data_IF_696868851859
#
_entry.id   IF_696868851859
#
_cell.length_a   1.000
_cell.length_b   1.000
_cell.length_c   1.000
_cell.angle_alpha   90.00
_cell.angle_beta   90.00
_cell.angle_gamma   90.00
#
_symmetry.space_group_name_H-M   'P 1'
#
loop_
_entity.id
_entity.type
_entity.pdbx_description
1 polymer ?
#
# COMPACT_ATOMS: atom_id res chain seq x y z
N UNK A 1 8.91 -15.77 1.76
CA UNK A 1 8.63 -14.55 1.30
C UNK A 1 9.77 -14.36 -0.12
N UNK A 2 8.79 -14.10 -1.23
CA UNK A 2 9.97 -14.07 -2.91
C UNK A 2 10.18 -12.42 -2.75
N UNK A 3 11.20 -12.60 -1.95
CA UNK A 3 11.80 -10.89 -2.44
C UNK A 3 11.98 -10.79 -3.45
N UNK A 4 12.22 -9.29 -4.21
CA UNK A 4 13.14 -8.54 -5.25
C UNK A 4 14.88 -8.32 -5.20
N UNK A 5 15.04 -8.48 -6.09
CA UNK A 5 16.53 -7.55 -6.01
C UNK A 5 16.62 -6.56 -6.23
N UNK A 6 15.35 -5.20 -6.22
CA UNK A 6 15.65 -4.01 -6.52
C UNK A 6 16.05 -3.73 -5.04
N UNK A 7 17.34 -2.60 -4.83
CA UNK A 7 17.93 -1.87 -3.68
C UNK A 7 16.75 -1.28 -3.52
N UNK A 8 16.83 -1.29 -1.69
CA UNK A 8 15.84 -0.52 -0.75
C UNK A 8 16.20 0.24 0.37
N UNK A 9 15.96 1.01 0.61
CA UNK A 9 16.27 2.18 1.68
C UNK A 9 14.90 1.97 2.87
N UNK A 10 15.22 2.08 4.05
CA UNK A 10 14.28 1.97 5.20
C UNK A 10 14.64 3.04 6.03
N UNK A 11 13.33 3.70 6.67
CA UNK A 11 13.63 5.12 7.48
C UNK A 11 12.61 4.71 8.82
N UNK A 12 13.23 4.42 10.00
CA UNK A 12 12.40 4.03 11.13
C UNK A 12 12.19 5.32 12.26
N UNK A 13 10.90 5.71 12.00
CA UNK A 13 11.05 6.87 13.25
C UNK A 13 10.36 6.10 14.43
N UNK A 14 11.20 6.67 15.90
CA UNK A 14 10.96 5.77 17.04
C UNK A 14 11.33 7.17 18.32
N UNK A 15 10.80 6.74 19.49
CA UNK A 15 10.55 7.86 20.25
C UNK A 15 10.94 6.93 21.57
N UNK A 16 11.22 7.84 22.63
CA UNK A 16 11.18 6.99 24.12
C UNK A 16 12.91 6.48 24.65
N UNK A 17 13.51 6.51 23.90
CA UNK A 17 14.75 5.85 23.98
C UNK A 17 15.88 6.88 23.18
N UNK A 18 16.99 7.25 24.42
CA UNK A 18 18.33 7.68 24.06
C UNK A 18 19.01 6.80 22.43
N UNK A 19 19.30 7.61 21.46
CA UNK A 19 19.81 7.72 20.24
C UNK A 19 21.17 6.93 20.58
N UNK A 20 22.21 6.94 21.80
CA UNK A 20 23.17 6.31 21.52
C UNK A 20 23.10 4.97 22.23
N UNK A 21 22.36 5.15 23.14
CA UNK A 21 22.03 3.57 23.59
C UNK A 21 21.01 2.77 22.54
N UNK A 22 20.25 3.33 21.55
CA UNK A 22 20.09 2.37 20.22
C UNK A 22 21.06 2.05 19.14
N UNK A 23 21.93 3.50 19.21
CA UNK A 23 23.74 3.12 18.15
C UNK A 23 24.36 2.17 18.78
N UNK A 24 24.16 1.72 20.62
CA UNK A 24 24.82 0.66 21.26
C UNK A 24 24.78 -0.69 20.91
N UNK A 25 23.15 -1.11 21.05
CA UNK A 25 22.56 -2.04 20.59
C UNK A 25 22.56 -2.50 19.25
N UNK A 26 22.62 -1.81 18.12
CA UNK A 26 23.25 -1.98 16.65
C UNK A 26 24.49 -2.69 16.40
N UNK A 27 25.20 -1.74 17.08
CA UNK A 27 26.68 -1.82 17.24
C UNK A 27 26.92 -3.28 17.48
N UNK A 28 26.83 -3.68 19.07
CA UNK A 28 27.22 -5.06 19.81
C UNK A 28 26.08 -6.11 18.61
N UNK A 29 24.86 -5.65 17.80
CA UNK A 29 24.43 -7.00 16.74
C UNK A 29 25.71 -7.15 15.84
N UNK A 30 26.55 -6.29 15.39
CA UNK A 30 27.37 -6.23 14.39
C UNK A 30 27.09 -5.35 13.00
N UNK A 31 26.16 -4.44 13.36
CA UNK A 31 25.81 -3.42 12.29
C UNK A 31 26.16 -2.41 12.21
N UNK A 32 26.76 -1.72 11.72
CA UNK A 32 27.50 -0.09 11.58
C UNK A 32 26.40 0.72 11.49
N UNK A 33 26.61 1.62 12.96
CA UNK A 33 25.70 2.35 12.90
C UNK A 33 26.21 3.80 14.02
N UNK A 34 25.52 4.94 13.44
CA UNK A 34 26.33 5.90 14.06
C UNK A 34 25.23 7.44 14.22
N UNK A 35 25.63 8.05 15.29
CA UNK A 35 24.44 9.20 15.76
C UNK A 35 25.17 10.45 14.46
N UNK A 36 24.24 11.09 14.13
CA UNK A 36 24.75 11.92 13.26
C UNK A 36 22.79 13.43 13.27
N UNK A 37 24.22 14.59 13.04
CA UNK A 37 22.62 15.27 13.07
C UNK A 37 21.74 15.16 11.74
N UNK A 38 20.90 15.98 11.96
CA UNK A 38 19.87 16.36 10.61
C UNK A 38 20.44 16.35 9.87
N UNK A 39 20.27 15.48 8.78
CA UNK A 39 20.80 15.70 7.73
C UNK A 39 20.20 14.51 6.29
N UNK A 40 20.37 14.82 4.88
CA UNK A 40 19.86 13.81 4.01
C UNK A 40 20.86 13.26 3.35
N UNK A 41 22.20 12.85 3.58
CA UNK A 41 23.47 12.30 3.28
C UNK A 41 23.21 11.38 3.10
N UNK A 42 23.13 10.07 1.77
CA UNK A 42 23.85 8.73 1.98
C UNK A 42 24.49 8.40 2.62
N UNK A 43 24.42 7.48 3.60
CA UNK A 43 26.22 6.70 3.92
C UNK A 43 25.64 5.32 4.16
N UNK A 44 27.35 4.36 3.68
CA UNK A 44 27.51 3.43 3.34
C UNK A 44 27.01 2.62 4.96
N UNK A 45 26.47 3.25 5.95
CA UNK A 45 26.65 2.94 7.17
C UNK A 45 24.86 2.90 7.86
N UNK A 46 24.32 2.44 9.10
CA UNK A 46 22.86 2.73 9.86
C UNK A 46 23.31 4.26 10.34
N UNK A 47 22.52 5.07 10.23
CA UNK A 47 22.89 6.45 11.14
C UNK A 47 21.44 6.65 12.00
N UNK A 48 21.41 7.43 12.97
CA UNK A 48 20.22 7.66 13.50
C UNK A 48 20.54 9.71 13.95
N UNK A 49 19.44 10.28 13.47
CA UNK A 49 19.15 11.72 13.15
C UNK A 49 18.27 12.19 13.92
N UNK A 50 17.80 13.51 13.99
CA UNK A 50 16.98 13.64 14.61
C UNK A 50 16.14 14.12 13.65
N UNK A 51 14.53 14.36 14.03
CA UNK A 51 13.17 14.96 13.09
C UNK A 51 12.82 15.65 13.91
N UNK A 52 12.69 16.85 13.67
CA UNK A 52 11.65 18.12 14.08
C UNK A 52 9.89 17.71 14.14
N UNK A 53 9.33 16.45 13.01
CA UNK A 53 8.40 15.99 12.75
C UNK A 53 7.77 15.27 13.87
N UNK A 54 8.84 14.91 14.62
CA UNK A 54 8.05 13.61 15.78
C UNK A 54 8.01 14.83 16.91
N UNK A 55 6.78 13.98 17.66
CA UNK A 55 6.74 14.13 19.38
C UNK A 55 7.67 13.16 20.19
N UNK A 56 8.60 14.17 20.53
CA UNK A 56 9.30 13.21 21.45
C UNK A 56 8.85 12.53 22.97
N UNK A 57 9.37 11.62 23.61
CA UNK A 57 8.72 11.02 24.46
C UNK A 57 10.13 10.84 25.32
N UNK A 58 9.67 11.70 26.62
CA UNK A 58 10.45 11.31 27.51
C UNK A 58 12.01 12.12 27.02
N UNK A 59 12.23 13.28 26.18
CA UNK A 59 12.85 14.25 25.28
C UNK A 59 14.01 13.35 23.86
N UNK A 60 13.43 12.20 23.97
CA UNK A 60 14.20 11.36 22.67
C UNK A 60 12.88 11.25 21.68
N UNK A 61 13.23 11.50 20.51
CA UNK A 61 12.29 11.49 18.93
C UNK A 61 14.12 11.45 17.98
N UNK A 62 13.65 10.07 17.37
CA UNK A 62 15.10 10.18 16.27
C UNK A 62 14.48 9.31 14.95
N UNK A 63 14.96 9.12 14.25
CA UNK A 63 14.85 8.84 12.79
C UNK A 63 16.06 7.44 12.57
N UNK A 64 15.98 6.39 12.44
CA UNK A 64 16.59 5.55 11.94
C UNK A 64 17.00 5.05 10.72
N UNK A 65 18.21 5.69 9.66
CA UNK A 65 17.72 5.55 8.25
C UNK A 65 18.84 4.44 8.19
N UNK A 66 18.42 3.75 6.97
CA UNK A 66 19.49 2.48 6.91
C UNK A 66 20.66 3.40 5.08
N UNK A 67 21.61 2.44 4.67
CA UNK A 67 22.26 2.60 4.28
C UNK A 67 21.90 1.83 2.72
N UNK A 68 21.88 2.03 2.12
CA UNK A 68 21.37 1.07 0.85
C UNK A 68 20.93 -0.42 1.00
N UNK A 69 20.34 -1.12 0.93
CA UNK A 69 20.24 -2.24 1.30
C UNK A 69 19.13 -3.29 -0.40
N UNK A 70 19.40 -4.86 0.13
CA UNK A 70 19.33 -5.43 -1.67
C UNK A 70 19.31 -6.75 -1.55
N UNK A 71 18.21 -7.70 -1.62
CA UNK A 71 18.39 -9.04 -1.73
C UNK A 71 18.75 -9.27 0.01
N UNK A 72 18.40 -10.65 0.22
CA UNK A 72 18.49 -11.32 1.49
C UNK A 72 19.12 -11.18 2.32
N UNK A 73 20.01 -10.66 1.95
CA UNK A 73 21.33 -9.87 2.82
C UNK A 73 20.80 -8.67 3.53
N UNK A 74 20.52 -7.54 2.30
CA UNK A 74 19.62 -6.17 3.11
C UNK A 74 18.25 -6.86 3.90
N UNK A 75 17.71 -8.01 3.89
CA UNK A 75 16.68 -7.92 4.57
C UNK A 75 17.20 -8.46 5.90
N UNK A 76 18.29 -9.48 6.02
CA UNK A 76 18.79 -9.96 7.35
C UNK A 76 18.93 -8.87 8.24
N UNK A 77 19.74 -7.88 7.58
CA UNK A 77 20.33 -6.70 7.89
C UNK A 77 19.27 -6.01 8.75
N UNK A 78 18.54 -5.96 8.20
CA UNK A 78 16.99 -5.09 8.48
C UNK A 78 16.32 -5.79 9.82
N UNK A 79 16.62 -7.19 9.77
CA UNK A 79 16.11 -7.85 10.85
C UNK A 79 16.82 -8.14 11.84
N UNK A 80 18.14 -7.67 12.04
CA UNK A 80 18.84 -7.73 13.21
C UNK A 80 18.87 -6.32 13.62
N UNK A 81 18.54 -5.55 13.08
CA UNK A 81 18.38 -3.93 12.96
C UNK A 81 17.34 -3.19 14.11
N UNK A 82 16.10 -4.36 13.62
CA UNK A 82 14.99 -4.47 14.14
C UNK A 82 15.05 -4.98 15.35
N UNK A 83 15.45 -5.92 15.70
CA UNK A 83 15.63 -6.99 16.78
C UNK A 83 16.71 -5.88 18.06
N UNK A 84 17.90 -5.47 17.30
CA UNK A 84 18.74 -4.60 18.56
C UNK A 84 17.86 -3.58 18.69
N UNK A 85 17.00 -2.63 17.81
CA UNK A 85 16.78 -1.48 18.33
C UNK A 85 15.23 -1.53 19.13
N UNK A 86 14.58 -2.93 19.21
CA UNK A 86 13.35 -3.74 20.02
C UNK A 86 14.45 -4.04 21.23
N UNK A 87 15.45 -4.15 21.38
CA UNK A 87 15.63 -4.62 22.74
C UNK A 87 15.99 -3.72 23.40
N UNK A 88 16.08 -2.20 23.02
CA UNK A 88 16.70 -1.18 23.97
C UNK A 88 15.56 -0.38 25.09
N UNK A 89 15.71 -0.48 26.37
CA UNK A 89 14.11 -0.12 26.93
C UNK A 89 13.66 1.35 26.68
N UNK A 90 13.06 1.49 26.47
CA UNK A 90 12.04 2.95 26.32
C UNK A 90 11.56 2.99 24.53
N UNK A 91 12.16 2.53 23.99
CA UNK A 91 12.03 2.29 22.64
C UNK A 91 10.33 1.93 22.47
N UNK A 92 10.29 3.15 21.70
CA UNK A 92 8.34 2.84 21.10
C UNK A 92 7.97 3.57 20.03
N UNK A 93 7.01 3.81 19.79
CA UNK A 93 6.40 4.36 18.34
C UNK A 93 4.82 5.47 18.98
N UNK A 94 4.91 6.57 18.47
CA UNK A 94 3.42 7.58 18.75
C UNK A 94 2.79 7.68 17.41
N UNK A 95 1.77 8.64 17.28
CA UNK A 95 1.28 8.81 16.39
C UNK A 95 1.58 10.11 14.95
N UNK A 96 3.29 10.67 15.85
CA UNK A 96 3.86 10.91 14.96
C UNK A 96 4.64 10.43 14.21
N UNK A 97 5.22 8.88 14.42
CA UNK A 97 5.89 8.46 14.29
C UNK A 97 5.44 7.61 12.20
N UNK A 98 6.54 7.56 11.53
CA UNK A 98 5.98 7.03 10.38
C UNK A 98 7.40 5.89 9.97
N UNK A 99 6.93 4.99 8.95
CA UNK A 99 7.63 4.15 8.23
C UNK A 99 7.68 4.75 6.56
N UNK A 100 9.19 5.20 6.30
CA UNK A 100 9.07 4.94 4.76
C UNK A 100 10.41 4.22 4.56
N UNK A 101 9.81 4.11 3.52
CA UNK A 101 10.43 2.73 2.40
C UNK A 101 11.03 3.49 0.71
N UNK A 102 12.14 3.31 0.34
CA UNK A 102 12.80 4.09 -0.84
C UNK A 102 12.82 3.11 -1.39
N UNK A 103 12.29 3.04 -2.34
CA UNK A 103 13.13 1.74 -3.52
C UNK A 103 13.63 2.62 -4.85
N UNK A 104 15.11 1.78 -5.07
CA UNK A 104 15.59 1.92 -6.72
C UNK A 104 14.85 2.46 -7.59
N UNK A 105 15.29 3.22 -8.11
CA UNK A 105 14.25 3.51 -9.38
C UNK A 105 15.25 4.26 -10.70
N UNK A 106 16.29 4.11 -10.59
CA UNK A 106 17.60 4.33 -11.69
C UNK A 106 17.69 3.51 -12.97
N UNK A 107 16.93 2.41 -12.91
CA UNK A 107 16.53 1.36 -13.83
C UNK A 107 15.44 2.10 -14.98
N UNK A 108 14.54 2.92 -14.17
CA UNK A 108 13.09 3.04 -14.30
C UNK A 108 12.93 4.19 -15.22
N UNK A 109 12.09 4.43 -16.37
CA UNK A 109 11.99 5.74 -16.69
C UNK A 109 10.96 6.28 -16.56
N UNK A 110 10.42 7.60 -17.10
CA UNK A 110 9.75 8.43 -16.06
C UNK A 110 8.19 7.74 -16.78
N UNK A 111 7.94 7.32 -17.85
CA UNK A 111 6.60 6.66 -18.08
C UNK A 111 6.49 5.42 -17.04
N UNK A 112 7.99 4.72 -16.56
CA UNK A 112 7.43 3.70 -15.75
C UNK A 112 6.95 4.17 -14.30
N UNK A 113 7.73 5.78 -13.76
CA UNK A 113 7.62 6.18 -12.58
C UNK A 113 5.92 6.60 -12.53
N UNK A 114 5.67 7.29 -13.87
CA UNK A 114 4.69 7.84 -14.04
C UNK A 114 3.35 6.65 -13.75
N UNK A 115 3.42 5.41 -14.04
CA UNK A 115 2.61 4.44 -13.68
C UNK A 115 2.58 3.74 -12.59
N UNK A 116 3.72 3.71 -12.07
CA UNK A 116 3.86 3.67 -10.38
C UNK A 116 3.06 4.74 -9.79
N UNK A 117 3.08 5.49 -9.89
CA UNK A 117 2.34 6.80 -8.85
C UNK A 117 0.82 6.95 -9.67
N UNK A 118 0.46 6.65 -11.13
CA UNK A 118 -0.93 6.79 -11.32
C UNK A 118 -1.50 5.49 -10.71
N UNK A 119 -1.12 4.68 -10.31
CA UNK A 119 -1.58 3.02 -10.19
C UNK A 119 -1.45 2.92 -8.63
N UNK A 120 -0.23 4.06 -7.96
CA UNK A 120 -0.63 4.07 -6.38
C UNK A 120 -1.94 4.88 -6.24
N UNK A 121 -1.95 6.09 -7.01
CA UNK A 121 -3.14 6.66 -6.53
C UNK A 121 -4.57 6.36 -7.02
N UNK A 122 -4.56 5.50 -8.20
CA UNK A 122 -5.67 4.18 -8.29
C UNK A 122 -5.93 3.30 -7.08
N UNK A 123 -5.12 2.75 -6.50
CA UNK A 123 -5.33 1.77 -5.23
C UNK A 123 -5.33 2.43 -4.01
N UNK A 124 -5.28 4.21 -3.57
CA UNK A 124 -4.65 3.93 -2.38
C UNK A 124 -6.37 4.19 -1.66
N UNK A 125 -6.94 4.01 -2.22
CA UNK A 125 -8.35 3.62 -1.13
C UNK A 125 -8.47 2.09 -0.68
N UNK A 126 -7.97 1.35 -1.12
CA UNK A 126 -7.72 0.13 -1.04
C UNK A 126 -6.30 -0.04 -0.47
N UNK A 127 -5.48 0.35 -0.48
CA UNK A 127 -4.10 0.34 0.37
C UNK A 127 -4.43 0.87 1.81
N UNK A 128 -5.58 2.32 1.93
CA UNK A 128 -5.46 2.65 3.18
C UNK A 128 -6.35 1.88 4.04
N UNK A 129 -7.31 0.35 3.56
CA UNK A 129 -8.09 -0.33 4.46
C UNK A 129 -6.85 -1.18 5.15
N UNK A 130 -5.57 -1.12 4.93
CA UNK A 130 -4.24 -1.98 5.37
C UNK A 130 -3.43 -0.95 6.40
N UNK A 131 -3.86 -0.06 6.35
CA UNK A 131 -3.20 1.26 7.06
C UNK A 131 -4.23 1.30 8.77
N UNK A 132 -3.72 1.74 9.87
CA UNK A 132 -4.70 2.48 10.33
C UNK A 132 -5.04 3.77 10.20
N UNK A 133 -5.94 4.59 11.00
CA UNK A 133 -6.86 5.66 10.66
C UNK A 133 -5.72 6.64 10.38
N UNK A 134 -5.10 6.89 11.43
CA UNK A 134 -3.93 8.11 11.27
C UNK A 134 -3.31 8.49 10.06
N UNK A 135 -3.26 7.46 9.11
CA UNK A 135 -2.36 7.05 7.78
C UNK A 135 -3.20 6.88 6.45
N UNK A 136 -4.22 7.35 6.68
CA UNK A 136 -5.34 7.08 5.81
C UNK A 136 -5.76 8.89 5.24
N UNK A 137 -6.64 8.70 4.07
CA UNK A 137 -6.78 10.02 3.42
C UNK A 137 -5.72 11.18 3.58
N UNK A 138 -5.98 12.21 3.99
CA UNK A 138 -5.38 13.45 4.04
C UNK A 138 -4.80 13.96 5.28
N UNK A 139 -3.41 12.90 5.27
CA UNK A 139 -2.49 13.40 6.29
C UNK A 139 -1.18 14.45 6.71
N UNK A 140 -0.46 14.85 7.32
CA UNK A 140 -0.27 16.36 7.44
C UNK A 140 1.12 15.63 6.63
N UNK A 141 1.78 14.67 6.97
CA UNK A 141 3.27 14.24 6.61
C UNK A 141 2.87 13.32 5.18
N UNK A 142 1.95 12.65 4.67
CA UNK A 142 2.01 11.52 3.82
C UNK A 142 0.50 12.14 3.60
N UNK A 143 0.03 13.20 2.39
CA UNK A 143 -1.13 13.40 2.36
C UNK A 143 -1.53 12.40 0.68
N UNK A 144 -2.73 12.31 0.70
CA UNK A 144 -3.20 10.99 -0.42
C UNK A 144 -2.87 12.08 -1.84
N UNK A 145 -2.60 11.25 -2.79
CA UNK A 145 -2.39 11.40 -3.89
C UNK A 145 -3.58 11.37 -4.72
N UNK A 146 -5.12 10.69 -4.53
CA UNK A 146 -5.66 10.27 -5.51
C UNK A 146 -5.84 11.81 -6.43
N UNK A 147 -6.52 12.95 -5.56
CA UNK A 147 -6.50 14.04 -6.70
C UNK A 147 -5.42 14.98 -7.34
N UNK A 148 -4.22 13.75 -7.41
CA UNK A 148 -3.28 14.15 -8.30
C UNK A 148 -2.95 13.35 -8.90
N UNK A 149 -3.58 12.27 -9.32
CA UNK A 149 -3.44 11.21 -10.17
C UNK A 149 -2.58 11.79 -11.58
N UNK A 150 -3.15 12.78 -12.32
CA UNK A 150 -2.75 13.10 -13.39
C UNK A 150 -1.30 14.65 -13.49
N UNK A 151 -1.15 14.33 -12.46
CA UNK A 151 0.30 15.28 -12.29
C UNK A 151 1.29 15.28 -13.10
N UNK A 152 1.62 14.03 -13.10
CA UNK A 152 2.79 13.26 -14.12
C UNK A 152 2.54 13.79 -15.44
N UNK A 153 1.74 13.72 -16.21
CA UNK A 153 1.27 13.34 -17.73
C UNK A 153 2.52 14.11 -18.26
N UNK A 154 2.47 15.70 -18.17
CA UNK A 154 3.57 16.54 -19.34
C UNK A 154 4.77 16.51 -18.60
N UNK A 155 5.43 15.65 -17.46
CA UNK A 155 6.66 15.37 -17.07
C UNK A 155 7.61 14.08 -18.15
N UNK A 156 7.89 14.78 -19.35
CA UNK A 156 9.24 13.91 -19.63
C UNK A 156 10.62 13.50 -19.48
N UNK A 157 11.26 14.24 -17.71
CA UNK A 157 12.10 13.94 -17.27
C UNK A 157 11.98 14.04 -16.10
N UNK A 158 12.85 12.90 -15.16
CA UNK A 158 12.79 12.78 -13.66
C UNK A 158 13.20 14.19 -12.79
N UNK A 159 13.72 15.41 -13.12
CA UNK A 159 13.90 16.38 -12.92
C UNK A 159 12.86 17.02 -13.03
N UNK A 160 11.53 16.89 -14.05
CA UNK A 160 10.72 17.75 -13.59
C UNK A 160 9.98 16.61 -12.99
N UNK A 161 9.52 15.43 -13.17
CA UNK A 161 8.65 14.77 -11.89
C UNK A 161 8.99 14.68 -10.65
N UNK A 162 10.69 15.14 -10.45
CA UNK A 162 10.82 16.02 -8.79
C UNK A 162 10.25 16.80 -8.56
N UNK A 163 10.10 17.75 -9.18
CA UNK A 163 9.62 19.21 -8.92
C UNK A 163 8.16 19.28 -9.06
N UNK A 164 7.35 18.63 -9.66
CA UNK A 164 5.93 18.59 -9.85
C UNK A 164 4.83 18.98 -8.53
N UNK A 165 5.44 18.12 -7.64
CA UNK A 165 5.04 18.20 -6.19
C UNK A 165 6.13 18.52 -5.17
N UNK A 166 5.71 18.65 -3.92
CA UNK A 166 6.52 19.01 -2.61
C UNK A 166 6.71 17.33 -2.18
N UNK A 167 6.84 16.91 -1.13
CA UNK A 167 7.80 15.88 -0.11
C UNK A 167 6.61 15.14 0.67
N UNK A 168 5.92 16.07 0.91
CA UNK A 168 4.52 15.67 2.05
C UNK A 168 3.38 14.69 1.42
N UNK A 169 3.69 13.94 0.66
CA UNK A 169 2.64 12.69 -0.40
C UNK A 169 2.76 11.37 0.23
N UNK A 170 2.16 10.72 0.25
CA UNK A 170 2.08 8.81 0.24
C UNK A 170 3.25 8.24 -0.47
N UNK A 171 3.34 9.04 -1.77
CA UNK A 171 3.98 8.65 -3.07
C UNK A 171 4.88 9.80 -2.57
N UNK A 172 6.30 10.20 -2.78
CA UNK A 172 7.30 11.15 -2.99
C UNK A 172 8.26 11.05 -3.81
N UNK A 173 7.92 11.65 -4.67
CA UNK A 173 9.07 11.83 -6.28
C UNK A 173 10.13 12.79 -6.12
N UNK A 174 10.18 13.92 -5.04
CA UNK A 174 11.39 15.04 -4.87
C UNK A 174 12.77 14.03 -5.40
N UNK A 175 13.29 12.79 -4.94
CA UNK A 175 14.25 12.20 -5.13
C UNK A 175 14.36 11.23 -5.96
N UNK A 176 13.63 11.39 -7.00
CA UNK A 176 14.02 10.12 -7.85
C UNK A 176 14.83 10.87 -9.09
N UNK A 177 15.52 12.14 -9.43
CA UNK A 177 16.35 12.76 -10.41
C UNK A 177 17.20 12.56 -9.11
N UNK A 178 17.37 12.65 -7.66
CA UNK A 178 19.05 12.90 -7.18
C UNK A 178 19.35 11.64 -6.65
N UNK A 179 18.48 11.10 -5.93
CA UNK A 179 19.28 9.83 -5.17
C UNK A 179 18.51 8.50 -6.18
N UNK A 180 17.55 8.53 -7.10
CA UNK A 180 17.14 7.96 -7.70
C UNK A 180 16.22 6.87 -7.48
N UNK A 181 15.60 7.13 -5.95
CA UNK A 181 14.54 6.04 -5.22
C UNK A 181 12.84 7.04 -5.21
N UNK A 182 12.22 6.56 -5.53
CA UNK A 182 11.15 6.56 -5.13
C UNK A 182 10.57 6.09 -3.91
N UNK A 183 10.02 7.19 -3.07
CA UNK A 183 9.90 6.92 -1.73
C UNK A 183 8.57 7.34 -1.21
N UNK A 184 7.74 6.24 -0.39
CA UNK A 184 6.51 5.39 -0.14
C UNK A 184 6.53 5.77 1.61
N UNK A 185 5.72 6.91 1.65
CA UNK A 185 5.63 7.68 2.83
C UNK A 185 4.32 7.17 4.13
N UNK A 186 3.55 6.24 3.45
CA UNK A 186 2.06 6.12 3.48
C UNK A 186 1.91 5.13 5.42
N UNK A 187 3.35 4.30 5.51
CA UNK A 187 3.48 3.48 6.41
C UNK A 187 3.26 4.26 8.26
N UNK A 188 2.35 3.39 9.14
CA UNK A 188 2.06 4.34 10.06
C UNK A 188 3.82 4.07 11.08
N UNK A 189 4.08 4.39 11.95
CA UNK A 189 5.35 4.17 12.85
C UNK A 189 5.37 2.67 13.40
N UNK A 190 6.21 1.88 13.14
CA UNK A 190 6.60 1.00 13.56
C UNK A 190 8.12 0.51 13.86
N UNK A 191 8.48 -0.52 14.77
CA UNK A 191 9.99 -1.28 14.86
C UNK A 191 9.51 -2.66 14.73
N UNK A 192 9.07 -2.95 14.27
CA UNK A 192 8.73 -4.45 14.26
C UNK A 192 9.18 -5.28 12.89
N UNK A 193 10.15 -5.65 12.64
CA UNK A 193 10.12 -6.49 11.38
C UNK A 193 8.97 -7.32 10.82
N UNK A 194 8.32 -7.66 11.02
CA UNK A 194 7.57 -8.74 10.42
C UNK A 194 6.44 -7.15 9.56
N UNK A 195 6.00 -6.15 10.37
CA UNK A 195 5.16 -5.03 9.65
C UNK A 195 5.97 -4.61 8.14
N UNK A 196 7.18 -3.70 8.45
CA UNK A 196 8.33 -3.53 7.57
C UNK A 196 8.91 -4.31 6.71
N UNK A 197 8.66 -5.92 6.88
CA UNK A 197 9.13 -6.84 5.71
C UNK A 197 8.24 -6.98 4.44
N UNK A 198 6.86 -6.70 5.14
CA UNK A 198 5.47 -7.06 4.32
C UNK A 198 5.17 -6.22 3.95
N UNK A 199 5.88 -4.45 4.19
CA UNK A 199 5.22 -3.98 3.56
C UNK A 199 6.27 -3.56 2.51
N UNK A 200 7.43 -3.73 2.82
CA UNK A 200 8.31 -3.51 1.84
C UNK A 200 8.41 -4.45 0.65
N UNK A 201 7.80 -5.84 0.88
CA UNK A 201 7.49 -6.72 -0.14
C UNK A 201 6.52 -6.36 -1.11
N UNK A 202 5.29 -6.15 -0.55
CA UNK A 202 3.98 -5.40 -1.17
C UNK A 202 4.63 -4.19 -2.27
N UNK A 203 5.42 -3.37 -1.81
CA UNK A 203 5.83 -1.93 -2.15
C UNK A 203 6.74 -2.88 -3.52
N UNK A 204 7.86 -3.39 -3.49
CA UNK A 204 8.44 -3.74 -4.57
C UNK A 204 7.72 -5.08 -5.50
N UNK A 205 7.04 -5.14 -5.37
CA UNK A 205 5.97 -6.04 -6.41
C UNK A 205 5.34 -5.22 -6.98
N UNK A 206 4.47 -4.06 -6.16
CA UNK A 206 3.56 -3.08 -6.79
C UNK A 206 4.52 -2.52 -7.87
N UNK A 207 5.85 -1.92 -7.74
CA UNK A 207 6.74 -1.75 -8.68
C UNK A 207 6.66 -2.14 -9.60
N UNK A 208 6.92 -3.71 -9.33
CA UNK A 208 7.94 -4.57 -10.17
C UNK A 208 6.65 -4.79 -11.68
N UNK A 209 4.93 -4.90 -10.97
CA UNK A 209 4.17 -4.78 -11.72
C UNK A 209 3.84 -3.61 -12.68
N UNK A 210 3.62 -2.84 -11.70
CA UNK A 210 3.84 -1.16 -12.80
C UNK A 210 4.45 -1.29 -13.79
N UNK A 211 5.79 -1.71 -13.17
CA UNK A 211 6.40 -1.38 -14.62
C UNK A 211 6.31 -2.51 -16.04
N UNK A 212 5.77 -3.59 -15.59
CA UNK A 212 5.78 -4.48 -16.30
C UNK A 212 4.24 -3.94 -17.48
N UNK A 213 3.08 -3.63 -16.64
CA UNK A 213 2.37 -2.87 -17.57
C UNK A 213 2.69 -1.20 -17.77
N UNK A 214 3.57 -0.67 -17.45
CA UNK A 214 4.20 0.59 -18.24
C UNK A 214 4.59 0.47 -19.41
N UNK A 215 4.89 -0.28 -19.76
CA UNK A 215 5.54 -0.83 -21.51
C UNK A 215 4.88 -1.62 -22.48
N UNK A 216 3.19 -1.86 -22.15
CA UNK A 216 2.37 -2.80 -22.44
C UNK A 216 0.96 -1.83 -22.64
N UNK A 217 0.45 -0.61 -22.69
CA UNK A 217 -1.10 -0.34 -22.41
C UNK A 217 -1.74 0.79 -23.14
N UNK A 218 -2.05 1.14 -24.03
CA UNK A 218 -3.64 1.82 -24.04
C UNK A 218 -4.30 1.33 -22.38
N UNK A 219 -4.66 2.41 -21.74
CA UNK A 219 -4.85 2.31 -20.13
C UNK A 219 -6.29 1.53 -20.19
N UNK A 220 -7.19 0.82 -19.88
CA UNK A 220 -8.35 0.21 -19.30
C UNK A 220 -8.81 0.96 -18.55
N UNK A 221 -9.79 1.53 -19.12
CA UNK A 221 -10.62 2.06 -17.45
C UNK A 221 -10.83 1.17 -16.11
N UNK A 222 -10.46 0.96 -15.18
CA UNK A 222 -10.40 0.70 -13.83
C UNK A 222 -11.62 -0.14 -13.66
N UNK A 223 -11.87 -1.37 -13.64
CA UNK A 223 -12.63 -2.05 -13.08
C UNK A 223 -12.22 -3.45 -12.13
N UNK A 224 -11.11 -2.54 -11.12
CA UNK A 224 -10.67 -3.21 -10.25
C UNK A 224 -11.13 -2.62 -8.94
N UNK A 225 -12.29 -2.75 -8.65
CA UNK A 225 -12.98 -2.74 -7.27
C UNK A 225 -13.16 -3.61 -6.37
N UNK A 226 -13.30 -3.74 -4.96
CA UNK A 226 -13.70 -5.34 -3.79
C UNK A 226 -14.96 -5.20 -4.47
N UNK A 227 -15.14 -6.87 -4.39
CA UNK A 227 -16.10 -7.26 -5.10
C UNK A 227 -17.07 -6.69 -6.07
N UNK A 228 -15.74 -6.17 -6.98
CA UNK A 228 -16.50 -5.67 -8.76
C UNK A 228 -17.49 -6.27 -9.32
N UNK A 229 -16.87 -7.75 -9.09
CA UNK A 229 -18.69 -8.22 -10.20
C UNK A 229 -19.87 -8.07 -9.53
N UNK A 230 -19.79 -8.12 -8.34
CA UNK A 230 -21.21 -8.16 -7.53
C UNK A 230 -21.23 -6.68 -7.48
N UNK A 231 -20.78 -5.63 -7.26
CA UNK A 231 -20.67 -4.46 -7.49
C UNK A 231 -21.38 -3.97 -8.87
N UNK A 232 -20.58 -4.54 -10.08
CA UNK A 232 -21.15 -4.03 -11.33
C UNK A 232 -22.27 -4.73 -11.75
N UNK A 233 -22.78 -5.91 -10.52
CA UNK A 233 -24.08 -6.79 -10.74
C UNK A 233 -25.70 -5.40 -10.45
N UNK A 234 -25.12 -4.54 -9.05
CA UNK A 234 -25.79 -4.19 -8.31
C UNK A 234 -26.24 -2.76 -9.20
N UNK A 235 -24.68 -1.92 -9.58
CA UNK A 235 -24.47 -1.17 -10.64
C UNK A 235 -25.83 -0.77 -12.06
N UNK A 236 -25.25 -2.17 -12.93
CA UNK A 236 -25.83 -2.21 -13.81
C UNK A 236 -27.94 -2.23 -13.89
N UNK A 237 -27.84 -2.69 -11.90
CA UNK A 237 -29.49 -2.99 -11.95
C UNK A 237 -29.98 -1.63 -11.45
N UNK A 238 -29.34 -0.01 -11.66
CA UNK A 238 -29.22 0.64 -10.95
C UNK A 238 -29.06 1.47 -9.85
N UNK A 239 -28.68 0.42 -8.61
CA UNK A 239 -28.00 0.76 -7.25
C UNK A 239 -27.13 0.50 -7.22
N UNK A 240 -26.57 1.69 -6.06
CA UNK A 240 -25.19 1.80 -5.95
C UNK A 240 -24.60 0.80 -4.41
N UNK A 241 -23.48 0.57 -4.46
CA UNK A 241 -22.96 -0.32 -3.43
C UNK A 241 -22.02 -0.07 -3.35
N UNK A 242 -21.81 0.75 -1.59
CA UNK A 242 -21.03 1.32 -1.67
C UNK A 242 -20.27 0.88 -0.02
N UNK A 243 -19.30 1.00 0.35
CA UNK A 243 -19.12 0.59 1.66
C UNK A 243 -18.73 1.96 2.38
N UNK A 244 -20.09 1.69 3.68
CA UNK A 244 -20.29 2.96 4.56
C UNK A 244 -19.51 2.68 5.43
N UNK A 245 -18.54 3.44 5.88
CA UNK A 245 -17.51 3.55 7.04
C UNK A 245 -17.92 3.65 8.23
N UNK A 246 -19.13 4.25 8.46
CA UNK A 246 -19.80 4.47 9.50
C UNK A 246 -20.40 3.42 10.24
N UNK A 247 -21.13 2.44 9.17
CA UNK A 247 -21.65 1.23 9.28
C UNK A 247 -20.66 -0.42 9.54
N UNK A 248 -19.84 -0.03 8.95
CA UNK A 248 -18.61 -0.72 8.79
C UNK A 248 -19.26 -2.39 8.06
N UNK A 249 -20.45 -2.01 6.54
CA UNK A 249 -21.18 -2.63 6.16
C UNK A 249 -21.18 -1.38 4.65
N UNK A 250 -21.88 -2.66 3.76
CA UNK A 250 -21.63 -2.16 2.17
C UNK A 250 -23.46 -1.91 2.09
N UNK A 251 -23.31 -0.62 2.06
CA UNK A 251 -24.97 0.30 1.70
C UNK A 251 -24.91 -0.11 0.17
N UNK A 252 -26.23 -0.89 0.20
CA UNK A 252 -27.38 -1.03 -1.14
C UNK A 252 -28.24 0.10 -1.24
N UNK A 253 -27.67 1.25 -2.24
CA UNK A 253 -28.83 2.80 -2.28
C UNK A 253 -29.51 2.35 -3.78
N UNK A 254 -30.74 2.85 -3.77
CA UNK A 254 -31.31 3.67 -5.05
C UNK A 254 -31.24 4.77 -5.08
N UNK A 255 -31.97 5.34 -6.07
CA UNK A 255 -32.28 6.82 -6.38
C UNK A 255 -33.13 7.88 -5.48
N UNK A 256 -33.76 6.87 -4.30
CA UNK A 256 -35.09 6.77 -3.28
C UNK A 256 -33.91 6.77 -1.79
N UNK A 257 -32.78 6.19 -1.86
CA UNK A 257 -32.58 5.77 -0.52
C UNK A 257 -31.90 4.33 -0.13
N UNK A 258 -31.66 4.23 0.94
CA UNK A 258 -30.95 3.15 1.30
C UNK A 258 -31.86 1.88 1.36
N UNK A 259 -31.63 0.54 0.72
CA UNK A 259 -32.25 -0.20 0.91
C UNK A 259 -31.90 -1.62 1.40
N UNK A 260 -30.73 -1.66 2.04
CA UNK A 260 -29.87 -2.65 3.03
C UNK A 260 -28.30 -2.57 2.90
N UNK A 261 -27.82 -3.22 3.92
CA UNK A 261 -26.41 -3.46 4.40
C UNK A 261 -26.14 -4.82 4.76
N UNK A 262 -24.58 -4.85 4.10
CA UNK A 262 -23.97 -5.88 4.15
C UNK A 262 -23.01 -6.05 4.44
N UNK A 263 -22.47 -7.07 5.22
CA UNK A 263 -20.92 -7.49 5.60
C UNK A 263 -19.84 -7.83 4.53
N UNK A 264 -18.71 -7.53 4.70
CA UNK A 264 -17.59 -8.29 4.36
C UNK A 264 -17.60 -9.86 4.07
N UNK A 265 -18.06 -10.64 5.04
CA UNK A 265 -18.18 -11.51 5.15
C UNK A 265 -19.54 -12.28 4.49
N UNK A 266 -20.72 -11.42 4.17
CA UNK A 266 -21.82 -12.16 3.32
C UNK A 266 -21.58 -11.57 1.86
N UNK A 267 -20.81 -10.31 1.91
CA UNK A 267 -20.76 -10.42 0.27
C UNK A 267 -19.44 -11.34 -0.11
N UNK A 268 -18.19 -12.47 0.64
CA UNK A 268 -18.00 -13.24 0.23
C UNK A 268 -18.58 -14.48 0.03
N UNK A 269 -19.50 -14.89 0.85
CA UNK A 269 -20.13 -16.06 0.89
C UNK A 269 -21.07 -15.74 -0.66
N UNK A 270 -21.12 -14.86 -1.31
CA UNK A 270 -21.95 -14.69 -2.90
C UNK A 270 -20.80 -15.57 -3.88
N UNK A 271 -19.71 -15.58 -3.65
CA UNK A 271 -18.52 -16.17 -4.29
C UNK A 271 -19.09 -17.87 -3.87
N UNK A 272 -18.96 -18.69 -5.32
CA UNK A 272 -18.82 -20.13 -5.53
C UNK A 272 -16.83 -20.70 -4.44
N UNK A 273 -16.07 -19.67 -5.06
CA UNK A 273 -14.51 -20.76 -4.70
C UNK A 273 -14.57 -20.31 -3.11
N UNK A 274 -13.98 -21.18 -2.38
CA UNK A 274 -13.33 -21.42 -0.85
C UNK A 274 -12.30 -20.34 -1.07
N UNK A 275 -11.67 -20.47 -2.42
CA UNK A 275 -10.40 -19.77 -2.25
C UNK A 275 -10.22 -18.30 -2.25
N UNK A 276 -10.24 -17.45 -0.85
CA UNK A 276 -10.00 -16.22 -0.70
C UNK A 276 -9.22 -15.31 -1.05
N UNK A 277 -8.42 -15.90 -2.42
CA UNK A 277 -7.74 -14.97 -3.51
C UNK A 277 -8.21 -14.50 -4.28
N UNK A 278 -9.24 -15.71 -4.78
CA UNK A 278 -10.05 -14.97 -5.83
C UNK A 278 -11.72 -14.01 -6.06
N UNK A 279 -11.71 -14.58 -4.45
CA UNK A 279 -13.27 -13.78 -4.09
C UNK A 279 -12.74 -11.90 -3.87
N UNK A 280 -11.49 -11.75 -3.62
CA UNK A 280 -11.15 -10.07 -3.07
C UNK A 280 -10.32 -9.65 -4.41
N UNK A 281 -9.95 -10.58 -5.72
CA UNK A 281 -8.99 -9.52 -6.45
C UNK A 281 -10.29 -9.17 -7.67
N UNK A 282 -9.68 -8.20 -8.65
CA UNK A 282 -9.87 -8.15 -9.88
C UNK A 282 -10.39 -9.37 -11.10
N UNK A 283 -9.67 -10.62 -10.68
CA UNK A 283 -9.93 -11.83 -11.37
C UNK A 283 -11.69 -12.73 -10.93
N UNK A 284 -11.80 -12.40 -10.33
CA UNK A 284 -13.46 -12.92 -10.65
C UNK A 284 -14.25 -12.17 -11.42
N UNK A 285 -14.88 -13.75 -12.06
CA UNK A 285 -15.40 -13.52 -13.02
C UNK A 285 -16.84 -13.70 -12.67
N UNK A 286 -17.98 -13.51 -13.57
CA UNK A 286 -19.50 -13.75 -13.11
C UNK A 286 -19.48 -15.26 -12.96
N UNK A 287 -19.21 -16.00 -13.54
CA UNK A 287 -18.94 -17.57 -13.17
C UNK A 287 -18.71 -18.07 -11.21
N UNK A 288 -17.57 -16.95 -10.82
CA UNK A 288 -17.27 -16.97 -9.65
C UNK A 288 -18.39 -16.78 -8.63
N UNK A 289 -19.77 -15.96 -9.49
CA UNK A 289 -20.25 -15.99 -8.14
C UNK A 289 -21.07 -17.13 -8.05
N UNK A 290 -21.68 -17.15 -6.84
CA UNK A 290 -22.66 -17.96 -6.57
C UNK A 290 -24.45 -18.05 -7.05
N UNK A 291 -25.26 -18.06 -8.17
CA UNK A 291 -26.44 -17.32 -8.85
C UNK A 291 -27.15 -17.36 -7.71
N UNK A 292 -27.54 -18.96 -6.89
CA UNK A 292 -28.41 -19.03 -5.79
C UNK A 292 -27.84 -18.07 -4.66
N UNK A 293 -27.24 -17.82 -4.19
CA UNK A 293 -26.93 -17.05 -2.71
C UNK A 293 -26.92 -15.39 -3.20
N UNK A 294 -26.51 -14.70 -4.59
CA UNK A 294 -26.85 -13.67 -4.90
C UNK A 294 -28.24 -13.25 -5.22
N UNK A 295 -29.71 -14.52 -5.75
CA UNK A 295 -30.72 -14.32 -6.04
C UNK A 295 -31.27 -14.07 -4.97
N UNK A 296 -30.78 -14.66 -3.89
CA UNK A 296 -31.29 -14.89 -2.67
C UNK A 296 -30.83 -13.45 -1.90
N UNK A 297 -30.04 -13.29 -1.55
CA UNK A 297 -29.91 -11.45 -1.75
C UNK A 297 -30.45 -10.88 -1.63
N UNK A 298 -31.29 -11.09 -3.46
CA UNK A 298 -32.03 -9.78 -4.11
C UNK A 298 -33.30 -10.14 -3.55
N UNK A 299 -33.81 -11.29 -3.34
CA UNK A 299 -34.63 -11.43 -2.80
C UNK A 299 -34.99 -11.14 -0.77
N UNK A 300 -33.94 -11.23 -0.29
CA UNK A 300 -33.78 -10.39 1.22
C UNK A 300 -33.71 -8.89 1.20
N UNK A 301 -33.19 -8.59 -0.17
CA UNK A 301 -33.10 -6.53 -0.21
C UNK A 301 -34.26 -6.31 -0.88
N UNK A 302 -35.49 -7.20 -0.95
CA UNK A 302 -36.58 -6.88 -1.88
C UNK A 302 -36.58 -6.34 -3.13
N UNK A 303 -35.34 -6.67 -4.26
CA UNK A 303 -35.03 -6.40 -5.23
C UNK A 303 -35.81 -7.32 -6.70
N UNK A 304 -36.27 -8.21 -5.85
CA UNK A 304 -36.88 -9.46 -7.07
C UNK A 304 -35.77 -9.82 -7.68
N UNK A 305 -36.12 -10.20 -8.76
CA UNK A 305 -35.15 -11.45 -10.18
C UNK A 305 -33.61 -10.51 -10.35
N UNK A 306 -32.50 -11.07 -9.91
CA UNK A 306 -31.45 -10.47 -10.01
C UNK A 306 -31.32 -11.01 -11.84
N UNK A 307 -31.03 -9.61 -12.67
CA UNK A 307 -30.37 -10.27 -14.15
C UNK A 307 -29.05 -10.47 -14.18
N UNK A 308 -29.07 -12.02 -14.58
CA UNK A 308 -27.93 -13.01 -14.97
C UNK A 308 -26.85 -12.61 -16.27
N UNK A 309 -27.96 -12.51 -17.25
CA UNK A 309 -27.32 -12.32 -18.43
C UNK A 309 -26.70 -11.32 -18.80
N UNK A 310 -25.27 -11.24 -18.82
CA UNK A 310 -23.88 -10.20 -19.01
C UNK A 310 -22.93 -10.84 -20.10
N UNK A 311 -23.39 -11.80 -21.04
CA UNK A 311 -22.65 -12.87 -22.12
C UNK A 311 -22.79 -11.24 -23.66
N UNK A 312 -21.85 -10.09 -22.68
CA UNK A 312 -21.24 -9.09 -23.83
C UNK A 312 -20.16 -8.60 -23.27
N UNK A 313 -19.08 -9.16 -23.06
CA UNK A 313 -17.64 -8.32 -23.00
C UNK A 313 -16.09 -9.33 -22.89
N UNK A 314 -16.62 -10.17 -24.33
CA UNK A 314 -15.41 -11.04 -24.56
C UNK A 314 -14.79 -10.12 -26.62
N UNK A 315 -13.55 -9.52 -25.92
CA UNK A 315 -12.91 -9.41 -27.02
C UNK A 315 -11.58 -8.49 -26.31
N UNK A 316 -10.53 -9.59 -26.73
CA UNK A 316 -8.99 -9.34 -27.35
C UNK A 316 -7.86 -8.57 -26.24
N UNK A 317 -6.87 -9.62 -26.67
CA UNK A 317 -5.07 -9.30 -26.09
C UNK A 317 -4.67 -10.31 -25.40
N UNK A 318 -3.48 -10.82 -25.70
CA UNK A 318 -2.46 -11.50 -24.74
C UNK A 318 -1.61 -9.75 -24.29
N UNK A 319 -1.91 -9.62 -23.56
CA UNK A 319 -0.94 -8.80 -23.01
C UNK A 319 -1.24 -8.93 -21.52
N UNK A 320 -0.06 -8.16 -20.60
CA UNK A 320 -0.02 -8.59 -19.42
C UNK A 320 -1.37 -7.31 -18.51
N UNK A 321 -2.34 -7.84 -17.84
CA UNK A 321 -3.58 -7.35 -17.73
C UNK A 321 -2.84 -6.34 -16.19
N UNK A 322 -3.33 -5.39 -15.67
CA UNK A 322 -3.66 -5.10 -14.42
C UNK A 322 -4.46 -6.09 -13.60
N UNK A 323 -4.32 -6.38 -13.07
CA UNK A 323 -5.48 -7.43 -12.06
C UNK A 323 -5.47 -6.66 -10.83
N UNK A 324 -5.02 -5.60 -10.37
CA UNK A 324 -5.12 -4.88 -9.14
C UNK A 324 -3.72 -4.87 -8.30
N UNK A 325 -4.31 -4.28 -7.08
CA UNK A 325 -2.95 -3.78 -6.39
C UNK A 325 -2.32 -4.65 -5.33
N UNK A 326 -2.99 -5.90 -5.45
CA UNK A 326 -1.84 -7.19 -5.33
C UNK A 326 -1.57 -8.04 -6.07
N UNK A 327 -1.23 -7.72 -7.57
CA UNK A 327 -1.20 -8.69 -8.74
C UNK A 327 0.32 -8.74 -8.39
N UNK A 328 0.57 -10.02 -8.33
CA UNK A 328 2.49 -10.21 -8.04
C UNK A 328 2.51 -10.58 -7.38
N UNK A 329 1.25 -10.04 -5.61
CA UNK A 329 2.45 -10.35 -4.29
C UNK A 329 1.97 -11.81 -4.02
N UNK A 330 2.86 -12.12 -3.54
CA UNK A 330 3.06 -13.92 -2.62
C UNK A 330 2.04 -13.87 -1.60
N UNK A 331 1.63 -15.24 -1.38
CA UNK A 331 0.11 -15.34 -0.72
C UNK A 331 0.31 -15.43 0.98
N UNK A 332 1.41 -15.25 1.03
CA UNK A 332 1.98 -15.12 2.55
C UNK A 332 1.72 -13.51 2.79
N UNK A 333 2.11 -12.89 2.05
CA UNK A 333 1.89 -11.08 1.88
C UNK A 333 0.65 -11.06 2.15
N UNK A 334 -0.05 -11.19 1.32
CA UNK A 334 -1.44 -10.73 1.05
C UNK A 334 -2.58 -11.67 2.38
N UNK A 335 -2.16 -12.41 2.97
CA UNK A 335 -2.70 -13.04 4.27
C UNK A 335 -2.44 -11.95 5.16
N UNK A 336 -0.75 -11.56 5.16
CA UNK A 336 -1.02 -11.04 6.31
C UNK A 336 -1.71 -9.52 6.51
N UNK A 337 -1.77 -9.08 4.91
CA UNK A 337 -2.36 -7.75 4.65
C UNK A 337 -3.77 -7.89 5.19
N UNK A 338 -4.41 -8.29 4.44
CA UNK A 338 -6.02 -9.18 5.17
C UNK A 338 -6.03 -9.72 6.66
N UNK A 339 -5.06 -9.74 7.69
CA UNK A 339 -4.97 -9.70 8.58
C UNK A 339 -5.11 -8.69 9.65
N UNK A 340 -3.99 -7.60 9.06
CA UNK A 340 -3.95 -6.59 9.00
C UNK A 340 -4.78 -5.33 8.98
N UNK A 341 -5.99 -5.77 7.72
CA UNK A 341 -7.46 -5.16 7.83
C UNK A 341 -8.39 -5.65 8.69
N UNK A 342 -8.41 -6.65 9.37
CA UNK A 342 -9.53 -7.53 10.07
C UNK A 342 -9.40 -6.72 11.26
N UNK A 343 -7.62 -6.60 12.06
CA UNK A 343 -7.17 -5.82 13.39
C UNK A 343 -7.28 -4.36 12.91
N UNK A 344 -8.03 -3.72 11.74
CA UNK A 344 -7.70 -2.06 11.72
C UNK A 344 -9.25 -1.85 11.57
N UNK A 345 -10.23 -2.57 11.37
CA UNK A 345 -11.95 -2.38 10.81
C UNK A 345 -12.87 -2.76 11.91
#
# INVERSE_FOLDING_TARGET
>A
MIFTNRTFGIEIEFVGACQYDVMAAIQAAGIDCHVEHYNHTTRPYWKIVTDSSLRSIRGHAYELVSPKLKGADGIEELRKVCEALNSVEGVTVNRSCGLHVHLDCNDLSMNDIRTVYERYAEYEGQIDLVMPQSRRGRTQWAASITDRKGVLRNCGTKQQGAMVLGRYYKVNLTNIATRGAIEFRQHSGTTEFRKIVNWLCFLQKFVEKSVAVAGNVTRPKTKSRWFNVVRNIFENDGYTFVWSRRLKKWQISSSTGVIGEITNQQVRRLYNTSERRAVLTCRANHEDISQPRLQQLYYELGLGRCNFDHSNQEARYEREADTGWLDGIAASVIDYLNERQDELN
#
